data_IF_287119257969
#
_entry.id   IF_287119257969
#
_cell.length_a   1.000
_cell.length_b   1.000
_cell.length_c   1.000
_cell.angle_alpha   90.00
_cell.angle_beta   90.00
_cell.angle_gamma   90.00
#
_symmetry.space_group_name_H-M   'P 1'
#
loop_
_entity.id
_entity.type
_entity.pdbx_description
1 polymer ?
#
# COMPACT_ATOMS: atom_id res chain seq x y z
N UNK A 1 20.00 -22.55 9.53
CA UNK A 1 18.83 -22.34 7.90
C UNK A 1 19.48 -20.89 7.85
N UNK A 2 18.92 -19.84 6.95
CA UNK A 2 19.14 -18.43 6.73
C UNK A 2 18.40 -17.47 8.19
N UNK A 3 19.26 -16.60 8.21
CA UNK A 3 18.88 -15.95 9.38
C UNK A 3 18.58 -14.51 9.37
N UNK A 4 17.69 -13.48 9.90
CA UNK A 4 17.99 -12.17 9.66
C UNK A 4 17.99 -11.39 11.06
N UNK A 5 17.86 -9.97 11.01
CA UNK A 5 17.63 -9.55 12.06
C UNK A 5 15.89 -8.67 12.00
N UNK A 6 15.47 -8.82 13.71
CA UNK A 6 13.66 -8.55 13.47
C UNK A 6 14.14 -6.84 13.14
N UNK A 7 13.05 -6.14 12.38
CA UNK A 7 13.02 -5.15 11.98
C UNK A 7 12.68 -3.85 12.97
N UNK A 8 11.66 -5.02 13.90
CA UNK A 8 10.87 -4.15 14.96
C UNK A 8 12.03 -4.03 16.19
N UNK A 9 12.33 -5.22 16.42
CA UNK A 9 12.77 -5.48 18.17
C UNK A 9 14.59 -5.78 18.12
N UNK A 10 15.09 -6.11 17.06
CA UNK A 10 16.40 -6.24 16.94
C UNK A 10 16.76 -7.87 17.18
N UNK A 11 16.09 -8.80 17.25
CA UNK A 11 15.76 -9.99 17.49
C UNK A 11 16.47 -10.95 16.16
N UNK A 12 16.75 -12.41 16.33
CA UNK A 12 17.07 -12.51 15.27
C UNK A 12 15.40 -13.22 14.59
N UNK A 13 15.45 -13.50 13.41
CA UNK A 13 13.90 -14.19 12.66
C UNK A 13 14.68 -15.63 12.13
N UNK A 14 13.81 -16.43 12.24
CA UNK A 14 13.79 -17.80 11.78
C UNK A 14 12.89 -18.43 10.38
N UNK A 15 13.68 -19.01 9.36
CA UNK A 15 12.80 -19.34 8.21
C UNK A 15 12.00 -20.60 9.06
N UNK A 16 10.54 -20.16 8.85
CA UNK A 16 9.87 -21.15 9.24
C UNK A 16 8.40 -21.45 7.64
N UNK A 17 8.13 -22.34 8.19
CA UNK A 17 6.50 -22.39 7.27
C UNK A 17 5.49 -22.86 7.56
N UNK A 18 4.59 -21.71 7.01
CA UNK A 18 3.36 -21.87 7.88
C UNK A 18 1.92 -21.84 6.13
N UNK A 19 1.24 -21.87 6.70
CA UNK A 19 -0.14 -22.13 5.58
C UNK A 19 -0.49 -21.05 4.54
N UNK A 20 0.15 -20.14 4.71
CA UNK A 20 0.52 -19.35 3.24
C UNK A 20 1.80 -19.36 2.45
N UNK A 21 2.93 -20.33 2.74
CA UNK A 21 4.40 -20.40 2.56
C UNK A 21 5.27 -20.18 3.19
N UNK A 22 6.82 -20.16 2.80
CA UNK A 22 8.00 -19.69 3.98
C UNK A 22 7.67 -18.36 4.34
N UNK A 23 8.10 -17.95 5.21
CA UNK A 23 8.46 -16.67 6.09
C UNK A 23 9.16 -16.69 7.35
N UNK A 24 10.39 -15.64 7.33
CA UNK A 24 10.75 -15.46 8.34
C UNK A 24 9.97 -15.03 9.78
N UNK A 25 9.88 -15.43 10.75
CA UNK A 25 9.24 -15.56 12.03
C UNK A 25 10.43 -14.87 13.12
N UNK A 26 10.05 -14.03 13.82
CA UNK A 26 10.92 -13.44 14.80
C UNK A 26 11.21 -14.56 16.02
N UNK A 27 12.26 -14.57 16.53
CA UNK A 27 12.63 -15.72 17.60
C UNK A 27 11.84 -15.12 19.00
N UNK A 28 11.94 -13.65 19.44
CA UNK A 28 11.85 -13.23 20.29
C UNK A 28 10.03 -13.86 20.43
N UNK A 29 9.58 -14.11 21.65
CA UNK A 29 8.01 -14.44 22.21
C UNK A 29 7.11 -13.60 22.03
N UNK A 30 7.86 -12.12 22.12
CA UNK A 30 7.05 -11.37 22.56
C UNK A 30 6.78 -10.52 21.23
N UNK A 31 7.49 -10.77 20.49
CA UNK A 31 7.99 -10.41 18.75
C UNK A 31 6.81 -11.24 17.92
N UNK A 32 5.72 -10.71 17.36
CA UNK A 32 5.06 -11.32 16.64
C UNK A 32 5.34 -10.67 15.48
N UNK A 33 6.17 -10.15 14.85
CA UNK A 33 6.88 -10.00 13.22
C UNK A 33 6.95 -10.55 12.67
N UNK A 34 6.80 -11.07 11.43
CA UNK A 34 6.96 -11.76 10.54
C UNK A 34 7.21 -11.31 9.14
N UNK A 35 8.26 -11.96 8.27
CA UNK A 35 8.98 -10.97 7.22
C UNK A 35 8.63 -12.26 6.03
N UNK A 36 7.72 -12.22 4.73
CA UNK A 36 7.45 -12.82 3.69
C UNK A 36 8.79 -13.75 2.93
N UNK A 37 9.20 -15.03 2.41
CA UNK A 37 10.23 -15.11 1.81
C UNK A 37 9.60 -14.94 0.06
N UNK A 38 10.48 -13.74 -0.37
CA UNK A 38 9.76 -13.66 -1.82
C UNK A 38 10.66 -14.75 -2.76
N UNK A 39 10.09 -15.12 -4.05
CA UNK A 39 10.11 -16.11 -4.96
C UNK A 39 12.28 -16.09 -5.47
N UNK A 40 12.50 -14.76 -5.03
CA UNK A 40 14.08 -14.70 -5.53
C UNK A 40 14.85 -14.95 -4.61
N UNK A 41 14.28 -15.97 -3.37
CA UNK A 41 14.79 -15.98 -1.84
C UNK A 41 15.66 -15.20 -0.87
N UNK A 42 15.04 -14.30 -0.79
CA UNK A 42 15.25 -12.70 -0.19
C UNK A 42 14.11 -12.93 0.35
N UNK A 43 14.01 -12.09 1.68
CA UNK A 43 13.11 -11.46 2.67
C UNK A 43 12.17 -10.04 2.07
N UNK A 44 11.08 -10.15 2.26
CA UNK A 44 10.02 -9.32 1.64
C UNK A 44 10.98 -7.78 2.57
N UNK A 45 10.94 -6.57 1.86
CA UNK A 45 10.97 -5.42 2.50
C UNK A 45 10.32 -5.43 3.62
N UNK A 46 11.20 -4.35 5.04
CA UNK A 46 10.12 -4.14 5.74
C UNK A 46 8.69 -3.26 5.40
N UNK A 47 7.86 -3.59 6.19
CA UNK A 47 6.47 -3.18 5.79
C UNK A 47 6.12 -1.90 6.42
N UNK A 48 5.92 -0.47 6.07
CA UNK A 48 5.45 0.90 7.22
C UNK A 48 4.32 -0.23 7.93
N UNK A 49 4.15 0.58 9.39
CA UNK A 49 3.27 -0.03 10.38
C UNK A 49 1.80 0.46 9.99
N UNK A 50 0.29 -0.56 10.08
CA UNK A 50 -0.65 0.11 9.79
C UNK A 50 -1.02 1.44 10.04
N UNK A 51 -1.94 2.40 9.54
CA UNK A 51 -2.42 3.94 9.68
C UNK A 51 -3.78 3.79 9.76
N UNK A 52 -4.29 4.09 10.96
CA UNK A 52 -5.69 4.03 10.79
C UNK A 52 -6.34 5.50 10.25
N UNK A 53 -7.23 4.68 9.88
CA UNK A 53 -7.62 5.88 9.20
C UNK A 53 -9.61 6.17 9.43
N UNK A 54 -9.93 6.42 10.68
CA UNK A 54 -10.73 6.31 11.31
C UNK A 54 -12.03 7.22 10.58
N UNK A 55 -11.37 8.12 9.78
CA UNK A 55 -12.42 9.03 9.00
C UNK A 55 -12.82 8.53 7.49
N UNK A 56 -12.41 7.17 7.25
CA UNK A 56 -12.78 7.04 5.86
C UNK A 56 -13.61 5.30 6.67
N UNK A 57 -15.17 5.66 6.02
CA UNK A 57 -15.94 4.37 6.59
C UNK A 57 -15.15 3.33 4.98
N UNK A 58 -15.92 2.45 5.30
CA UNK A 58 -16.10 1.05 4.81
C UNK A 58 -17.44 1.58 3.87
N UNK A 59 -17.59 1.02 2.58
CA UNK A 59 -18.31 0.96 1.55
C UNK A 59 -19.76 0.12 1.69
N UNK A 60 -18.88 -1.12 2.33
CA UNK A 60 -20.48 -2.37 2.31
C UNK A 60 -20.49 -3.22 3.73
N UNK A 61 -19.32 -2.22 4.34
CA UNK A 61 -19.84 -3.22 6.46
C UNK A 61 -19.46 -1.91 7.33
N UNK A 62 -19.85 -2.14 8.55
CA UNK A 62 -20.05 -1.31 9.52
C UNK A 62 -18.32 -1.18 9.98
N UNK A 63 -17.57 -0.58 9.49
CA UNK A 63 -15.90 -0.32 10.13
C UNK A 63 -15.69 0.73 8.78
N UNK A 64 -14.59 1.07 9.56
CA UNK A 64 -13.27 1.92 8.89
C UNK A 64 -12.36 1.50 8.62
N UNK A 65 -11.44 1.95 7.20
CA UNK A 65 -10.60 2.03 6.99
C UNK A 65 -9.11 2.10 7.51
N UNK A 66 -8.39 0.91 7.12
CA UNK A 66 -6.74 1.39 7.58
C UNK A 66 -6.11 0.86 6.55
N UNK A 67 -5.05 2.03 6.48
CA UNK A 67 -3.92 2.00 5.10
C UNK A 67 -2.66 1.46 5.37
N UNK A 68 -2.48 0.30 4.71
CA UNK A 68 -1.46 -0.26 4.78
C UNK A 68 -0.59 0.09 3.45
N UNK A 69 0.67 -1.12 4.09
CA UNK A 69 1.57 -1.68 2.72
C UNK A 69 1.60 -3.35 2.20
N UNK A 70 1.54 -3.06 0.86
CA UNK A 70 1.26 -4.48 0.36
C UNK A 70 2.43 -4.56 -0.93
N UNK A 71 2.49 -5.39 -1.52
CA UNK A 71 3.33 -5.94 -2.34
C UNK A 71 2.85 -5.28 -3.78
N UNK A 72 2.28 -4.65 -3.95
CA UNK A 72 1.70 -3.61 -4.82
C UNK A 72 2.04 -1.91 -4.55
N UNK A 73 2.21 -1.84 -3.25
CA UNK A 73 2.37 -0.17 -2.62
C UNK A 73 1.13 -0.32 -1.75
N UNK A 74 0.69 0.78 -1.15
CA UNK A 74 -0.27 1.03 -0.45
C UNK A 74 -1.77 1.15 -0.76
N UNK A 75 -2.40 0.34 0.40
CA UNK A 75 -4.20 -0.17 -0.03
C UNK A 75 -4.94 0.26 1.57
N UNK A 76 -5.75 0.34 0.98
CA UNK A 76 -7.27 0.32 2.34
C UNK A 76 -7.53 -0.79 2.42
N UNK A 77 -7.79 -1.14 3.96
CA UNK A 77 -8.36 -2.26 4.07
C UNK A 77 -9.37 -2.62 5.71
N UNK A 78 -10.51 -2.72 5.68
CA UNK A 78 -11.01 -2.59 7.04
C UNK A 78 -9.96 -3.12 7.68
N UNK A 79 -10.92 -2.55 9.28
CA UNK A 79 -9.86 -2.58 10.45
C UNK A 79 -9.97 -3.80 10.83
N UNK A 80 -11.43 -4.51 10.91
CA UNK A 80 -11.58 -5.68 11.59
C UNK A 80 -11.80 -7.07 10.46
N UNK A 81 -10.14 -6.65 9.48
CA UNK A 81 -9.66 -8.01 8.83
C UNK A 81 -9.43 -9.13 9.57
N UNK A 82 -9.50 -10.43 9.30
CA UNK A 82 -9.80 -10.89 8.46
C UNK A 82 -11.65 -11.13 8.14
N UNK A 83 -12.03 -10.65 9.72
CA UNK A 83 -13.45 -11.09 9.37
C UNK A 83 -14.44 -10.21 8.30
N UNK A 84 -13.71 -8.82 7.94
CA UNK A 84 -14.25 -7.69 6.87
C UNK A 84 -13.01 -7.69 6.15
N UNK A 85 -13.41 -8.08 4.89
CA UNK A 85 -12.38 -8.16 3.69
C UNK A 85 -12.39 -7.54 2.50
N UNK A 86 -13.05 -6.02 2.94
CA UNK A 86 -13.22 -4.70 1.73
C UNK A 86 -12.16 -4.08 1.67
N UNK A 87 -11.29 -4.17 0.61
CA UNK A 87 -9.97 -3.44 0.03
C UNK A 87 -10.40 -2.63 -0.95
N UNK A 88 -9.48 -1.36 -1.13
CA UNK A 88 -9.53 -0.36 -2.32
C UNK A 88 -8.38 0.09 -2.10
N UNK A 89 -8.12 0.95 -3.48
CA UNK A 89 -7.04 1.48 -3.77
C UNK A 89 -7.25 2.82 -2.76
N UNK A 90 -6.69 4.09 -2.46
CA UNK A 90 -7.04 5.00 -1.79
C UNK A 90 -6.84 6.03 -2.83
N UNK A 91 -7.50 7.34 -2.20
CA UNK A 91 -7.39 8.26 -3.32
C UNK A 91 -5.56 9.45 -2.79
N UNK A 92 -5.53 9.47 -3.75
CA UNK A 92 -4.42 10.80 -2.85
C UNK A 92 -4.72 12.22 -1.76
N UNK A 93 -5.87 12.24 -2.27
CA UNK A 93 -6.17 13.22 -0.98
C UNK A 93 -6.52 12.58 0.19
N UNK A 94 -6.72 11.35 0.19
CA UNK A 94 -7.25 10.89 1.36
C UNK A 94 -6.15 10.38 2.38
N UNK A 95 -4.61 10.12 1.41
CA UNK A 95 -3.47 9.75 2.29
C UNK A 95 -2.31 10.92 2.61
N UNK A 96 -2.52 12.08 1.90
CA UNK A 96 -2.14 13.63 1.79
C UNK A 96 -2.44 14.08 3.64
N UNK A 97 -2.90 13.88 4.10
CA UNK A 97 -3.30 14.30 5.46
C UNK A 97 -2.10 13.99 6.60
N UNK A 98 -2.01 12.20 5.66
CA UNK A 98 -1.38 11.42 7.20
C UNK A 98 0.28 11.33 6.59
N UNK A 99 0.69 11.91 5.33
CA UNK A 99 2.19 12.43 5.58
C UNK A 99 3.37 12.05 6.60
N UNK A 100 2.96 12.37 7.75
CA UNK A 100 3.72 11.80 8.44
C UNK A 100 3.79 10.31 9.28
N UNK A 101 2.76 9.87 8.82
CA UNK A 101 2.88 8.60 9.21
C UNK A 101 2.70 7.40 8.17
N UNK A 102 3.17 7.94 6.85
CA UNK A 102 3.74 7.05 5.78
C UNK A 102 5.20 7.00 5.42
N UNK A 103 5.80 5.81 5.39
CA UNK A 103 6.63 5.63 4.89
C UNK A 103 7.45 6.82 3.49
N UNK A 104 8.36 7.23 4.42
CA UNK A 104 9.30 8.62 3.26
C UNK A 104 9.25 7.99 1.96
N UNK A 105 9.40 6.22 1.75
CA UNK A 105 9.54 6.64 0.19
C UNK A 105 8.01 6.29 -1.02
N UNK A 106 7.03 6.80 -0.46
CA UNK A 106 6.00 7.24 -0.46
C UNK A 106 5.63 8.56 -0.73
N UNK A 107 6.53 9.36 0.00
CA UNK A 107 6.35 11.04 -0.29
C UNK A 107 6.22 11.23 -1.62
N UNK A 108 6.16 10.79 -2.94
CA UNK A 108 6.39 11.88 -4.05
C UNK A 108 4.57 11.43 -4.66
N UNK A 109 4.29 10.57 -3.80
CA UNK A 109 2.69 10.06 -4.03
C UNK A 109 1.77 11.23 -3.25
N UNK A 110 2.20 11.87 -2.35
CA UNK A 110 2.16 12.78 -1.98
C UNK A 110 1.46 14.46 -2.65
N UNK A 111 2.63 13.74 -3.15
CA UNK A 111 2.52 15.49 -4.20
C UNK A 111 2.24 15.00 -5.83
N UNK A 112 1.50 13.93 -5.90
CA UNK A 112 0.53 13.37 -7.00
C UNK A 112 -0.66 14.12 -7.31
N UNK A 113 -1.14 14.21 -8.46
CA UNK A 113 -2.66 15.59 -8.91
C UNK A 113 -3.51 14.82 -7.71
N UNK A 114 -4.24 14.87 -6.85
CA UNK A 114 -5.52 14.53 -6.74
C UNK A 114 -6.93 14.88 -7.58
N UNK A 115 -6.72 15.45 -8.31
CA UNK A 115 -8.29 15.78 -9.47
C UNK A 115 -7.18 15.45 -10.73
N UNK A 116 -7.99 15.29 -11.77
CA UNK A 116 -7.55 15.36 -12.97
C UNK A 116 -8.30 17.01 -13.24
N UNK A 117 -7.77 17.57 -14.52
CA UNK A 117 -8.31 18.53 -15.84
C UNK A 117 -10.03 19.06 -15.32
N UNK A 118 -10.83 18.16 -15.11
CA UNK A 118 -12.51 17.95 -15.03
C UNK A 118 -12.66 18.05 -14.00
N UNK A 119 -11.72 18.23 -12.84
CA UNK A 119 -12.12 17.89 -11.13
C UNK A 119 -12.40 16.63 -10.35
N UNK A 120 -12.13 15.53 -11.01
CA UNK A 120 -12.72 14.21 -10.95
C UNK A 120 -11.38 13.95 -10.27
N UNK A 121 -11.57 12.95 -8.92
CA UNK A 121 -10.56 12.58 -7.83
C UNK A 121 -9.84 11.28 -8.39
N UNK A 122 -8.63 11.28 -8.14
CA UNK A 122 -7.42 10.36 -8.43
C UNK A 122 -7.35 9.29 -7.56
N UNK A 123 -7.57 7.98 -8.08
CA UNK A 123 -6.80 7.02 -7.03
C UNK A 123 -5.58 6.45 -7.50
N UNK A 124 -4.48 5.88 -6.40
CA UNK A 124 -3.42 5.65 -6.77
C UNK A 124 -3.54 4.28 -6.91
N UNK A 125 -2.51 3.68 -8.36
CA UNK A 125 -2.99 2.34 -8.74
C UNK A 125 -1.46 2.12 -8.79
N UNK A 126 -1.06 0.62 -9.10
CA UNK A 126 0.24 -0.08 -9.40
C UNK A 126 -0.23 -1.10 -10.19
N UNK A 127 1.17 -0.57 -11.66
CA UNK A 127 0.95 -0.97 -13.19
C UNK A 127 2.25 -2.22 -13.09
N UNK A 128 1.18 -3.87 -13.51
CA UNK A 128 1.98 -5.02 -12.70
C UNK A 128 3.28 -4.67 -14.37
N UNK A 129 2.88 -4.27 -15.48
CA UNK A 129 3.29 -4.34 -16.60
C UNK A 129 5.15 -3.49 -16.27
N UNK A 130 4.57 -2.08 -15.67
CA UNK A 130 6.11 -1.41 -15.46
C UNK A 130 6.36 -1.44 -14.20
N UNK A 131 5.84 -2.09 -13.64
CA UNK A 131 6.15 -2.28 -11.80
C UNK A 131 5.86 -1.05 -11.07
N UNK A 132 5.24 0.24 -11.28
CA UNK A 132 5.79 1.39 -10.54
C UNK A 132 4.12 1.69 -10.45
N UNK A 133 3.99 2.22 -9.27
CA UNK A 133 2.49 3.22 -9.01
C UNK A 133 2.32 4.10 -9.93
N UNK A 134 1.03 4.01 -10.16
CA UNK A 134 0.49 5.31 -11.20
C UNK A 134 -0.76 6.20 -9.93
N UNK A 135 -1.33 7.43 -11.06
CA UNK A 135 -2.40 7.47 -10.30
C UNK A 135 -3.64 7.70 -11.66
N UNK A 136 -4.58 7.68 -11.40
CA UNK A 136 -5.80 7.88 -12.63
C UNK A 136 -7.09 8.26 -11.51
N UNK A 137 -7.99 9.20 -12.58
CA UNK A 137 -8.74 9.62 -12.24
C UNK A 137 -10.19 8.82 -12.27
N UNK A 138 -10.90 8.47 -11.42
CA UNK A 138 -12.16 7.87 -11.49
C UNK A 138 -13.81 8.51 -10.98
N UNK A 139 -14.50 8.43 -11.64
CA UNK A 139 -16.03 9.07 -11.77
C UNK A 139 -17.04 7.54 -12.12
N UNK A 140 -17.45 7.36 -10.87
CA UNK A 140 -18.46 6.71 -10.25
C UNK A 140 -17.83 5.50 -10.43
N UNK A 141 -16.67 5.04 -9.80
CA UNK A 141 -16.04 3.59 -9.88
C UNK A 141 -15.61 3.27 -10.95
N UNK A 142 -15.94 4.14 -12.53
CA UNK A 142 -15.22 4.20 -13.51
C UNK A 142 -14.07 4.82 -13.99
N UNK A 143 -13.26 3.95 -14.42
CA UNK A 143 -11.81 5.30 -15.03
C UNK A 143 -12.41 6.57 -16.12
N UNK A 144 -11.90 7.26 -15.86
CA UNK A 144 -12.12 8.44 -16.61
C UNK A 144 -11.40 8.54 -17.93
N UNK A 145 -10.17 8.04 -17.67
CA UNK A 145 -9.16 7.84 -19.06
C UNK A 145 -8.18 8.56 -19.10
N UNK A 146 -8.13 9.35 -17.93
CA UNK A 146 -6.93 10.74 -17.29
C UNK A 146 -5.61 9.34 -16.17
N UNK A 147 -4.88 9.38 -16.46
CA UNK A 147 -3.64 9.53 -15.44
C UNK A 147 -2.55 9.75 -15.50
N UNK A 148 -1.81 10.06 -14.24
CA UNK A 148 0.01 10.41 -14.25
C UNK A 148 0.72 9.56 -13.73
N UNK A 149 2.11 9.45 -14.48
CA UNK A 149 3.03 8.89 -13.85
C UNK A 149 4.23 9.37 -13.39
N UNK A 150 4.97 8.91 -12.39
CA UNK A 150 5.73 9.80 -11.56
C UNK A 150 7.29 9.53 -12.40
N UNK A 151 7.86 10.31 -13.33
CA UNK A 151 8.88 10.39 -13.84
C UNK A 151 9.94 11.22 -13.92
N UNK A 152 11.28 10.96 -13.69
CA UNK A 152 12.41 12.10 -13.54
C UNK A 152 11.64 12.97 -12.66
N UNK A 153 11.46 12.46 -11.53
CA UNK A 153 11.01 13.43 -10.19
C UNK A 153 9.85 14.37 -10.31
N UNK A 154 8.96 13.81 -11.24
CA UNK A 154 7.72 14.58 -11.65
C UNK A 154 6.89 14.08 -11.99
N UNK A 155 5.08 14.73 -11.75
CA UNK A 155 4.42 13.91 -12.09
C UNK A 155 4.14 14.48 -13.86
N UNK A 156 3.73 13.31 -14.97
CA UNK A 156 3.55 13.44 -15.97
C UNK A 156 1.93 12.79 -16.21
N UNK A 157 1.02 14.23 -16.66
CA UNK A 157 -0.22 13.21 -17.19
C UNK A 157 -0.20 13.12 -18.36
N UNK A 158 -1.13 12.03 -18.44
CA UNK A 158 -1.61 11.08 -19.83
C UNK A 158 -3.05 10.81 -20.18
N UNK A 159 -3.82 11.46 -20.87
CA UNK A 159 -4.72 11.31 -21.54
C UNK A 159 -5.19 10.41 -22.40
N UNK A 160 -6.03 9.33 -22.00
CA UNK A 160 -6.12 8.67 -23.41
C UNK A 160 -7.31 9.04 -24.42
N UNK A 161 -8.33 9.95 -23.93
CA UNK A 161 -9.13 10.91 -24.50
C UNK A 161 -8.53 10.72 -25.69
N UNK A 162 -8.79 10.47 -27.10
CA UNK A 162 -8.96 10.89 -28.44
C UNK A 162 -10.28 10.93 -28.52
#
# INVERSE_FOLDING_TARGET
GPTLECDKCGSEMQLKTGRFGKYFGCTNSECKNTRKLLKNGEPAPPKMDPVPMPELKCDKVDDTYVLRDGASGLFLAASKFPKNRETRPPLVMEIKPHRKEIDPKYDYLMDAPEKDPEGNPTVIRYSRKSKEQYVMSEKDGKATGWSAWFENGRWVPRDKKK
#
